data_IF_995545888270
#
_entry.id   IF_995545888270
#
_cell.length_a   1.000
_cell.length_b   1.000
_cell.length_c   1.000
_cell.angle_alpha   90.00
_cell.angle_beta   90.00
_cell.angle_gamma   90.00
#
_symmetry.space_group_name_H-M   'P 1'
#
loop_
_entity.id
_entity.type
_entity.pdbx_description
1 polymer ?
#
# COMPACT_ATOMS: atom_id res chain seq x y z
N UNK A 1 -5.04 32.35 -0.32
CA UNK A 1 -5.52 31.26 -1.29
C UNK A 1 -5.16 29.94 -0.55
N UNK A 2 -6.16 29.36 0.32
CA UNK A 2 -5.29 28.30 0.58
C UNK A 2 -5.31 27.28 -0.42
N UNK A 3 -3.98 27.17 -0.60
CA UNK A 3 -3.08 25.77 -1.43
C UNK A 3 -4.35 24.21 -1.42
N UNK A 4 -5.42 23.61 -1.84
CA UNK A 4 -5.84 22.78 -1.47
C UNK A 4 -4.47 21.86 -1.25
N UNK A 5 -4.01 21.18 -0.25
CA UNK A 5 -3.29 19.68 -0.44
C UNK A 5 -3.32 19.18 -1.61
N UNK A 6 -2.91 18.80 -2.46
CA UNK A 6 -3.09 17.60 -4.09
C UNK A 6 -2.50 16.27 -2.97
N UNK A 7 -2.86 14.90 -3.21
CA UNK A 7 -2.50 13.80 -2.68
C UNK A 7 -1.20 13.29 -3.64
N UNK A 8 -0.30 13.13 -2.78
CA UNK A 8 0.90 12.36 -3.32
C UNK A 8 1.20 11.02 -3.69
N UNK A 9 0.41 10.64 -3.33
CA UNK A 9 0.18 8.40 -3.56
C UNK A 9 -0.73 8.23 -3.82
N UNK A 10 -0.90 7.43 -4.20
CA UNK A 10 -1.92 5.98 -4.75
C UNK A 10 -1.74 5.03 -4.41
N UNK A 11 -2.86 3.89 -3.78
CA UNK A 11 -2.51 2.67 -3.77
C UNK A 11 -3.96 1.84 -4.28
N UNK A 12 -4.03 0.73 -4.67
CA UNK A 12 -4.97 0.09 -5.36
C UNK A 12 -4.30 -1.59 -5.08
N UNK A 13 -5.23 -2.30 -5.37
CA UNK A 13 -4.89 -3.92 -5.49
C UNK A 13 -4.84 -4.02 -6.94
N UNK A 14 -3.58 -4.43 -6.79
CA UNK A 14 -3.04 -4.92 -8.47
C UNK A 14 -3.00 -6.10 -8.57
N UNK A 15 -3.14 -7.41 -7.57
CA UNK A 15 -3.25 -8.66 -7.82
C UNK A 15 -3.96 -9.23 -6.72
N UNK A 16 -4.73 -10.37 -6.79
CA UNK A 16 -4.71 -11.62 -5.77
C UNK A 16 -4.55 -12.52 -6.29
N UNK A 17 -3.73 -13.15 -5.19
CA UNK A 17 -3.67 -15.28 -5.59
C UNK A 17 -3.59 -15.55 -3.77
N UNK A 18 -4.20 -16.81 -4.25
CA UNK A 18 -5.21 -17.72 -3.31
C UNK A 18 -6.58 -17.67 -3.59
N UNK A 19 -7.04 -19.07 -3.01
CA UNK A 19 -8.57 -19.39 -2.82
C UNK A 19 -9.27 -18.20 -2.58
N UNK A 20 -9.72 -17.24 -3.09
CA UNK A 20 -10.60 -16.38 -2.45
C UNK A 20 -11.84 -16.43 -2.85
N UNK A 21 -12.37 -18.18 -2.71
CA UNK A 21 -13.56 -18.35 -3.32
C UNK A 21 -14.38 -18.15 -1.52
N UNK A 22 -13.52 -17.59 -0.59
CA UNK A 22 -14.39 -17.73 0.49
C UNK A 22 -13.23 -17.03 1.53
N UNK A 23 -13.65 -15.59 1.35
CA UNK A 23 -13.30 -14.44 2.19
C UNK A 23 -14.68 -15.03 3.36
N UNK A 24 -14.52 -15.23 4.16
CA UNK A 24 -15.40 -16.33 5.63
C UNK A 24 -15.86 -14.58 6.57
N UNK A 25 -15.08 -13.35 6.66
CA UNK A 25 -15.34 -12.29 7.39
C UNK A 25 -15.52 -11.02 6.31
N UNK A 26 -16.58 -11.24 7.22
CA UNK A 26 -17.78 -9.12 6.23
C UNK A 26 -16.68 -8.10 6.41
N UNK A 27 -15.94 -7.98 7.67
CA UNK A 27 -14.95 -6.82 7.53
C UNK A 27 -13.85 -6.75 6.22
N UNK A 28 -13.20 -7.99 6.30
CA UNK A 28 -12.28 -7.97 5.33
C UNK A 28 -12.53 -8.06 3.67
N UNK A 29 -13.62 -8.18 3.73
CA UNK A 29 -14.18 -7.76 2.36
C UNK A 29 -14.66 -6.50 2.13
N UNK A 30 -15.09 -5.65 3.27
CA UNK A 30 -15.20 -4.16 2.75
C UNK A 30 -13.95 -3.69 3.02
N UNK A 31 -12.89 -3.78 3.41
CA UNK A 31 -11.76 -3.59 3.66
C UNK A 31 -11.25 -3.48 2.39
N UNK A 32 -11.13 -5.06 1.77
CA UNK A 32 -10.79 -5.15 0.08
C UNK A 32 -11.19 -4.75 -0.74
N UNK A 33 -12.63 -4.83 -0.96
CA UNK A 33 -13.61 -3.72 -1.97
C UNK A 33 -13.43 -2.49 -2.07
N UNK A 34 -12.76 -1.13 -0.86
CA UNK A 34 -12.21 -0.46 -0.11
C UNK A 34 -10.80 0.19 -1.15
N UNK A 35 -10.00 -1.00 -1.31
CA UNK A 35 -9.20 -1.01 -1.71
C UNK A 35 -8.91 -1.32 -3.29
N UNK A 36 -9.69 -2.05 -3.81
CA UNK A 36 -10.35 -2.66 -5.05
C UNK A 36 -10.90 -1.08 -5.74
N UNK A 37 -10.62 0.28 -4.79
CA UNK A 37 -11.08 1.58 -5.23
C UNK A 37 -9.64 1.71 -5.33
N UNK A 38 -9.56 2.75 -5.98
CA UNK A 38 -8.21 3.72 -5.95
C UNK A 38 -8.14 4.69 -5.24
N UNK A 39 -7.47 4.06 -3.57
CA UNK A 39 -7.44 5.34 -2.82
C UNK A 39 -6.28 5.92 -2.79
N UNK A 40 -6.19 7.59 -2.25
CA UNK A 40 -5.36 8.44 -2.76
C UNK A 40 -4.99 8.84 -1.13
N UNK A 41 -3.64 9.73 -0.89
CA UNK A 41 -2.88 9.78 0.02
C UNK A 41 -2.43 10.72 0.27
N UNK A 42 -2.85 11.82 1.31
CA UNK A 42 -2.17 13.25 1.06
C UNK A 42 -0.21 13.30 1.07
N UNK A 43 0.01 12.38 2.06
CA UNK A 43 1.07 12.40 2.61
C UNK A 43 1.69 10.55 2.92
N UNK A 44 2.79 10.54 2.72
CA UNK A 44 3.89 9.01 2.94
C UNK A 44 3.51 9.17 4.23
N UNK A 45 3.07 9.21 5.46
CA UNK A 45 2.79 9.24 6.92
C UNK A 45 1.45 8.35 6.87
N UNK A 46 0.75 9.17 5.99
CA UNK A 46 -0.88 8.37 5.98
C UNK A 46 -0.87 7.15 5.12
N UNK A 47 -0.17 7.35 4.73
CA UNK A 47 0.00 5.33 3.66
C UNK A 47 0.38 4.54 4.65
N UNK A 48 1.37 5.18 5.24
CA UNK A 48 2.12 4.01 6.01
C UNK A 48 1.15 4.20 7.34
N UNK A 49 0.77 4.86 8.05
CA UNK A 49 -0.07 5.05 8.99
C UNK A 49 -1.65 3.64 8.70
N UNK A 50 -1.99 3.80 6.82
CA UNK A 50 -3.11 2.88 7.04
C UNK A 50 -2.19 1.28 7.02
N UNK A 51 -0.94 1.43 6.32
CA UNK A 51 -0.66 -0.04 6.18
C UNK A 51 -0.36 -0.78 7.19
N UNK A 52 -0.01 -0.20 8.29
CA UNK A 52 0.24 -0.68 9.70
C UNK A 52 -0.98 -0.19 10.63
N UNK A 53 -2.13 0.11 10.48
CA UNK A 53 -3.23 -0.15 11.19
C UNK A 53 -3.85 -1.41 11.51
N UNK A 54 -4.88 -1.66 12.51
CA UNK A 54 -5.01 -2.76 13.18
C UNK A 54 -5.93 -3.25 12.08
N UNK A 55 -6.91 -2.60 11.41
CA UNK A 55 -7.56 -3.12 10.45
C UNK A 55 -6.99 -3.38 9.36
N UNK A 56 -5.68 -2.72 8.56
CA UNK A 56 -5.50 -3.81 7.49
C UNK A 56 -4.74 -4.73 8.02
N UNK A 57 -4.12 -4.74 9.24
CA UNK A 57 -3.25 -6.59 9.92
C UNK A 57 -4.02 -6.94 10.14
N UNK A 58 -5.73 -6.94 10.07
CA UNK A 58 -6.54 -7.99 10.30
C UNK A 58 -6.85 -9.20 8.99
N UNK A 59 -6.30 -8.16 7.83
CA UNK A 59 -6.63 -8.97 6.46
C UNK A 59 -5.50 -9.98 7.22
N UNK A 60 -5.68 -11.42 6.73
CA UNK A 60 -4.74 -12.67 6.62
C UNK A 60 -3.93 -12.65 5.25
N UNK A 61 -3.24 -12.18 5.82
CA UNK A 61 -1.71 -11.90 4.86
C UNK A 61 -1.04 -13.32 4.45
N UNK A 62 -1.48 -14.10 4.92
CA UNK A 62 -0.81 -15.78 4.90
C UNK A 62 -1.66 -16.38 3.97
N UNK A 63 -3.48 -16.33 4.24
CA UNK A 63 -4.18 -16.29 3.12
C UNK A 63 -4.32 -16.07 1.62
N UNK A 64 -4.01 -14.14 2.06
CA UNK A 64 -3.89 -14.03 0.44
C UNK A 64 -2.65 -13.56 -0.20
N UNK A 65 -2.30 -14.13 -0.81
CA UNK A 65 -1.26 -13.43 -1.95
C UNK A 65 -1.43 -12.10 -2.25
N UNK A 66 -2.18 -10.88 -1.71
CA UNK A 66 -2.26 -9.27 -2.04
C UNK A 66 -1.25 -8.64 -2.64
N UNK A 67 -0.91 -8.20 -3.93
CA UNK A 67 0.15 -7.33 -4.75
C UNK A 67 -0.74 -5.83 -4.73
N UNK A 68 -0.65 -5.05 -3.65
CA UNK A 68 -0.53 -3.44 -3.85
C UNK A 68 0.41 -2.63 -4.86
N UNK A 69 -0.14 -1.66 -5.92
CA UNK A 69 0.46 -0.71 -6.43
C UNK A 69 -0.14 0.28 -5.76
N UNK A 70 1.20 0.60 -5.52
CA UNK A 70 1.24 2.29 -4.83
C UNK A 70 1.84 3.02 -6.29
N UNK A 71 1.23 4.21 -6.58
CA UNK A 71 1.43 4.87 -7.33
C UNK A 71 1.65 6.44 -6.98
N UNK A 72 2.45 7.20 -7.92
CA UNK A 72 2.41 8.30 -7.71
C UNK A 72 1.33 9.25 -8.10
N UNK A 73 0.91 9.95 -7.51
CA UNK A 73 -0.35 11.07 -7.83
C UNK A 73 0.01 11.69 -9.17
N UNK A 74 0.61 12.38 -9.06
CA UNK A 74 1.17 13.57 -10.48
C UNK A 74 0.99 12.54 -11.25
N UNK A 75 1.56 11.45 -11.75
CA UNK A 75 2.39 10.48 -12.71
C UNK A 75 1.98 8.89 -12.19
N UNK A 76 1.19 8.31 -12.79
CA UNK A 76 0.26 7.15 -13.16
C UNK A 76 1.24 6.01 -13.14
N UNK A 77 2.23 6.05 -14.00
CA UNK A 77 3.14 5.39 -14.75
C UNK A 77 4.20 5.16 -13.73
N UNK A 78 4.26 6.00 -12.62
CA UNK A 78 5.35 5.80 -11.77
C UNK A 78 4.82 4.85 -10.51
N UNK A 79 5.48 3.67 -10.65
CA UNK A 79 4.45 2.82 -9.72
C UNK A 79 5.46 1.96 -8.72
N UNK A 80 4.90 1.60 -7.61
CA UNK A 80 6.22 0.51 -7.04
C UNK A 80 5.06 -0.63 -6.46
N UNK A 81 5.59 -1.83 -6.74
CA UNK A 81 4.81 -2.78 -5.71
C UNK A 81 4.49 -3.05 -4.63
N UNK A 82 3.33 -2.99 -3.19
CA UNK A 82 3.42 -3.46 -1.96
C UNK A 82 3.01 -5.01 -1.87
N UNK A 83 3.50 -5.99 -1.53
CA UNK A 83 3.43 -6.94 -0.97
C UNK A 83 3.21 -7.48 0.81
N UNK A 84 2.50 -7.29 1.31
CA UNK A 84 2.25 -7.98 2.95
C UNK A 84 2.58 -9.09 3.05
N UNK A 85 3.46 -9.37 3.85
CA UNK A 85 3.51 -10.44 4.19
C UNK A 85 3.61 -10.42 6.04
N UNK A 86 2.79 -10.92 6.83
CA UNK A 86 2.09 -10.70 7.83
C UNK A 86 2.30 -9.52 8.25
N UNK A 87 3.18 -9.23 9.25
CA UNK A 87 3.47 -8.07 10.09
C UNK A 87 4.82 -6.96 9.27
N UNK A 88 5.20 -7.58 8.19
CA UNK A 88 6.30 -7.04 7.39
C UNK A 88 5.73 -6.80 6.06
N UNK A 89 5.82 -5.60 5.69
CA UNK A 89 5.90 -5.20 4.17
C UNK A 89 7.52 -5.09 3.37
N UNK A 90 6.89 -6.20 2.17
CA UNK A 90 7.73 -6.12 0.70
C UNK A 90 7.61 -5.35 -0.17
N UNK A 91 8.58 -4.78 -0.26
CA UNK A 91 8.57 -3.40 -1.45
C UNK A 91 9.23 -3.98 -2.70
N UNK A 92 8.54 -4.02 -3.76
CA UNK A 92 8.82 -5.02 -5.61
C UNK A 92 10.25 -3.58 -6.15
N UNK A 93 10.80 -3.36 -4.84
CA UNK A 93 11.95 -2.24 -5.51
C UNK A 93 12.69 -2.92 -6.35
N UNK A 94 14.05 -2.46 -7.22
CA UNK A 94 15.13 -3.39 -7.43
C UNK A 94 16.05 -4.12 -6.70
N UNK A 95 15.95 -4.22 -4.84
CA UNK A 95 16.32 -4.73 -4.01
C UNK A 95 15.50 -5.59 -3.49
N UNK A 96 14.10 -5.38 -3.77
CA UNK A 96 13.15 -6.19 -2.83
C UNK A 96 12.72 -5.96 -1.39
N UNK A 97 13.22 -4.84 -1.08
CA UNK A 97 13.45 -4.13 -0.06
C UNK A 97 12.48 -4.67 1.35
N UNK A 98 12.58 -4.77 2.29
CA UNK A 98 11.64 -5.59 3.24
C UNK A 98 11.47 -4.58 4.81
N UNK A 99 10.31 -4.31 4.80
CA UNK A 99 10.22 -3.00 5.96
C UNK A 99 9.50 -3.98 7.31
N UNK A 100 10.09 -4.08 8.10
CA UNK A 100 9.37 -4.57 9.40
C UNK A 100 8.85 -3.63 10.46
N UNK A 101 9.20 -2.84 10.01
CA UNK A 101 8.28 -1.31 11.09
C UNK A 101 8.26 -0.10 9.93
N UNK A 102 6.69 0.80 10.89
CA UNK A 102 6.17 2.06 10.32
C UNK A 102 7.33 3.00 10.00
N UNK A 103 8.45 2.92 10.50
CA UNK A 103 9.91 3.87 10.18
C UNK A 103 10.13 3.41 8.98
N UNK A 104 10.62 1.87 8.85
CA UNK A 104 11.31 1.80 7.85
C UNK A 104 10.40 1.68 6.17
N UNK A 105 9.50 1.53 6.37
CA UNK A 105 8.81 1.56 5.03
C UNK A 105 8.14 3.18 4.57
N UNK A 106 8.36 4.08 5.61
CA UNK A 106 8.21 5.38 5.82
C UNK A 106 9.61 5.43 4.90
N UNK A 107 10.79 5.60 5.47
CA UNK A 107 11.83 6.31 4.68
C UNK A 107 12.42 5.51 3.50
N UNK A 108 11.96 4.33 3.00
CA UNK A 108 11.85 3.56 1.57
C UNK A 108 10.88 4.47 0.85
N UNK A 109 9.87 4.68 1.07
CA UNK A 109 8.81 5.06 -0.10
C UNK A 109 9.46 6.46 -0.05
N UNK A 110 9.61 7.39 1.04
CA UNK A 110 10.24 8.61 1.22
C UNK A 110 11.52 8.88 0.20
N UNK A 111 12.53 7.81 0.15
CA UNK A 111 13.75 7.73 -0.51
C UNK A 111 13.18 7.65 -2.25
N UNK A 112 12.18 6.71 -2.34
CA UNK A 112 12.12 6.12 -3.62
C UNK A 112 11.00 7.70 -4.11
N UNK A 113 10.37 8.28 -3.34
CA UNK A 113 9.71 9.94 -4.07
C UNK A 113 10.88 10.75 -4.29
N UNK A 114 11.89 10.54 -3.30
CA UNK A 114 12.57 11.16 -3.94
C UNK A 114 13.79 11.20 -5.37
N UNK A 115 13.79 9.53 -5.50
CA UNK A 115 14.49 9.18 -6.99
C UNK A 115 13.59 9.45 -8.09
N UNK A 116 12.28 8.90 -7.94
CA UNK A 116 11.32 9.43 -9.12
C UNK A 116 11.08 11.01 -9.09
N UNK A 117 11.14 11.56 -8.30
CA UNK A 117 10.50 13.31 -8.94
C UNK A 117 11.81 14.30 -8.78
N UNK A 118 13.56 13.92 -8.61
CA UNK A 118 14.15 14.63 -9.01
C UNK A 118 15.05 13.87 -10.35
#
# INVERSE_FOLDING_TARGET
MVKEAVPQLTLVIKSKAGGFSEIVNQEDNNLIQTLSMLCSFYTVDDLCSFLYSDKFQLIDHELYELVFEMGLYSDHEITLDIIPRGKNMTLGDSKNTICDTHQSLKQVISDWLVDVTN
#
